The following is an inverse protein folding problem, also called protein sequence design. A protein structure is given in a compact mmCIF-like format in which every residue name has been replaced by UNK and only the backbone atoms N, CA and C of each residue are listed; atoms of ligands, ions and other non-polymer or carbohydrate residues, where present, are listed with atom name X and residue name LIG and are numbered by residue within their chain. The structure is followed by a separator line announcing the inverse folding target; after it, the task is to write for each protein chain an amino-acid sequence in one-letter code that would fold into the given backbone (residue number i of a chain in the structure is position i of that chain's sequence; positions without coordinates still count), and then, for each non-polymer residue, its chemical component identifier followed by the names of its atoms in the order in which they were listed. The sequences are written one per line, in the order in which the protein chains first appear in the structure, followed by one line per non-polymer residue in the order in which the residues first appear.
data_IF_802302322795
#
_entry.id   IF_802302322795
#
_cell.length_a   1.000
_cell.length_b   1.000
_cell.length_c   1.000
_cell.angle_alpha   90.00
_cell.angle_beta   90.00
_cell.angle_gamma   90.00
#
_symmetry.space_group_name_H-M   'P 1'
#
loop_
_entity.id
_entity.type
_entity.pdbx_description
1 polymer ?
#
# COMPACT_ATOMS: atom_id res chain seq x y z
N UNK A 1 -6.86 0.32 16.53
CA UNK A 1 -5.75 -0.32 16.87
C UNK A 1 -4.63 -0.48 15.83
N UNK A 2 -3.61 0.14 15.72
CA UNK A 2 -2.91 0.92 14.52
C UNK A 2 -1.97 -1.12 14.39
N UNK A 3 -2.24 -1.76 13.14
CA UNK A 3 -1.16 -2.86 13.07
C UNK A 3 -0.07 -2.70 12.00
N UNK A 4 -0.16 -1.63 11.88
CA UNK A 4 0.86 -0.77 10.88
C UNK A 4 2.07 -0.52 11.65
N UNK A 5 3.76 -1.40 11.68
CA UNK A 5 4.53 -1.12 12.11
C UNK A 5 5.09 0.44 11.83
N UNK A 6 5.84 0.87 12.94
CA UNK A 6 6.29 2.13 13.18
C UNK A 6 7.13 2.53 11.86
N UNK A 7 8.09 1.49 11.23
CA UNK A 7 8.96 2.12 10.41
C UNK A 7 7.92 1.94 9.39
N UNK A 8 6.84 1.42 8.74
CA UNK A 8 5.93 1.33 7.73
C UNK A 8 5.54 2.41 7.77
N UNK A 9 4.81 3.54 8.86
CA UNK A 9 4.29 4.55 9.37
C UNK A 9 5.11 5.85 8.94
N UNK A 10 6.35 5.46 8.81
CA UNK A 10 7.40 6.89 9.23
C UNK A 10 7.75 6.94 7.75
N UNK A 11 8.10 5.56 7.14
CA UNK A 11 7.96 5.77 5.23
C UNK A 11 6.67 5.88 4.39
N UNK A 12 5.39 5.94 4.89
CA UNK A 12 4.06 6.53 5.02
C UNK A 12 4.77 8.19 4.59
N UNK A 13 4.93 8.50 5.72
CA UNK A 13 5.27 10.29 6.05
C UNK A 13 6.33 10.79 5.52
N UNK A 14 7.73 9.99 5.24
CA UNK A 14 8.36 10.34 4.32
C UNK A 14 7.72 10.34 2.65
N UNK A 15 6.83 9.71 2.60
CA UNK A 15 6.50 9.96 1.24
C UNK A 15 5.36 10.69 0.76
N UNK A 16 4.33 10.75 2.20
CA UNK A 16 3.49 12.14 1.77
C UNK A 16 4.37 12.87 1.82
N UNK A 17 4.91 13.93 3.09
CA UNK A 17 6.13 14.67 2.82
C UNK A 17 6.83 15.19 1.36
N UNK A 18 7.80 14.16 0.95
CA UNK A 18 8.22 14.43 -0.09
C UNK A 18 7.59 14.70 -1.54
N UNK A 19 5.80 14.24 -1.63
CA UNK A 19 4.74 14.61 -2.23
C UNK A 19 4.84 15.57 -2.37
N UNK A 20 4.65 16.31 -1.28
CA UNK A 20 4.72 18.10 -1.39
C UNK A 20 5.90 18.54 -1.63
N UNK A 21 6.81 18.08 -1.57
CA UNK A 21 8.19 18.71 -2.18
C UNK A 21 8.55 18.54 -3.53
N UNK A 22 7.88 17.63 -4.17
CA UNK A 22 7.95 16.93 -5.70
C UNK A 22 9.16 15.74 -5.77
N UNK A 23 9.66 15.23 -4.76
CA UNK A 23 10.40 14.31 -4.75
C UNK A 23 10.12 12.99 -3.56
N UNK A 24 8.95 12.52 -3.86
CA UNK A 24 8.56 11.41 -2.59
C UNK A 24 9.46 10.12 -2.87
N UNK A 25 9.94 9.99 -1.54
CA UNK A 25 10.67 8.85 -1.89
C UNK A 25 9.97 7.20 -1.86
N UNK A 26 10.05 6.40 -2.17
CA UNK A 26 9.54 5.15 -2.60
C UNK A 26 9.26 4.49 -1.31
N UNK A 27 8.15 3.59 -1.20
CA UNK A 27 8.06 3.12 0.17
C UNK A 27 8.02 1.66 -0.03
N UNK A 28 8.81 0.99 0.70
CA UNK A 28 9.55 -0.39 0.36
C UNK A 28 9.24 -1.23 2.03
N UNK A 29 8.18 -1.65 2.48
CA UNK A 29 8.06 -1.95 4.01
C UNK A 29 7.71 -3.51 4.10
N UNK A 30 8.07 -4.25 5.41
CA UNK A 30 7.50 -5.24 5.83
C UNK A 30 6.65 -4.45 6.89
N UNK A 31 4.95 -5.31 6.30
CA UNK A 31 3.94 -5.10 7.05
C UNK A 31 3.90 -6.26 8.02
N UNK A 32 3.99 -7.78 7.62
CA UNK A 32 4.72 -8.48 8.20
C UNK A 32 5.23 -9.45 8.08
N UNK A 33 5.49 -10.75 8.41
CA UNK A 33 6.51 -11.82 7.97
C UNK A 33 5.62 -12.29 6.76
N UNK A 34 4.56 -12.77 6.17
CA UNK A 34 3.99 -12.47 4.95
C UNK A 34 3.35 -11.35 4.08
N UNK A 35 3.68 -10.26 4.50
CA UNK A 35 2.83 -9.32 4.09
C UNK A 35 3.79 -7.76 3.99
N UNK A 36 3.85 -7.33 2.90
CA UNK A 36 5.44 -6.34 2.17
C UNK A 36 3.84 -5.38 1.40
N UNK A 37 4.31 -4.11 1.51
CA UNK A 37 3.84 -2.77 0.60
C UNK A 37 4.75 -1.99 0.10
N UNK A 38 4.29 -1.59 -0.78
CA UNK A 38 5.04 -1.29 -2.31
C UNK A 38 4.13 0.24 -2.68
N UNK A 39 5.13 0.90 -2.53
CA UNK A 39 4.75 2.56 -3.20
C UNK A 39 5.68 3.42 -3.79
N UNK A 40 5.21 3.36 -4.78
CA UNK A 40 6.09 3.94 -6.07
C UNK A 40 5.38 4.78 -6.97
N UNK A 41 5.62 6.35 -7.31
CA UNK A 41 4.77 7.35 -7.63
C UNK A 41 5.01 6.98 -9.75
N UNK A 42 4.66 7.09 -10.54
CA UNK A 42 4.04 6.91 -11.34
C UNK A 42 4.69 8.41 -12.02
N UNK A 43 4.56 8.38 -13.97
CA UNK A 43 5.40 9.42 -14.42
C UNK A 43 4.32 10.41 -14.49
N UNK A 44 3.47 10.64 -14.50
CA UNK A 44 2.24 11.33 -14.55
C UNK A 44 2.22 12.32 -13.39
N UNK A 45 3.18 11.81 -12.14
CA UNK A 45 3.04 13.27 -10.90
C UNK A 45 2.03 13.30 -9.90
N UNK A 46 0.96 13.01 -10.17
CA UNK A 46 -0.67 12.93 -9.80
C UNK A 46 -0.59 11.36 -9.27
N UNK A 47 -0.70 10.35 -9.82
CA UNK A 47 -0.84 9.34 -8.82
C UNK A 47 0.52 8.21 -9.13
N UNK A 48 0.40 7.31 -7.94
CA UNK A 48 0.96 6.26 -7.61
C UNK A 48 0.73 4.89 -7.29
N UNK A 49 1.38 4.15 -7.78
CA UNK A 49 1.21 2.83 -7.77
C UNK A 49 0.96 2.09 -6.22
N UNK A 50 0.10 2.33 -5.39
CA UNK A 50 0.55 1.01 -4.17
C UNK A 50 0.22 -0.74 -4.69
N UNK A 51 0.73 -1.19 -3.72
CA UNK A 51 0.93 -2.76 -3.99
C UNK A 51 1.43 -3.62 -2.83
N UNK A 52 0.13 -3.79 -2.39
CA UNK A 52 0.82 -5.29 -1.17
C UNK A 52 0.80 -6.48 -1.85
N UNK A 53 1.68 -7.30 -1.24
CA UNK A 53 2.59 -8.36 -1.73
C UNK A 53 2.19 -9.17 -0.58
N UNK A 54 1.96 -10.74 -0.75
CA UNK A 54 1.34 -11.61 0.33
C UNK A 54 1.88 -13.17 -0.13
N UNK A 55 2.19 -13.59 0.74
CA UNK A 55 2.47 -15.16 0.88
C UNK A 55 0.64 -16.28 0.83
N UNK A 56 0.21 -16.77 0.50
CA UNK A 56 -0.75 -17.59 0.15
C UNK A 56 -0.69 -18.59 -1.04
N UNK A 57 -2.04 -19.48 -0.68
CA UNK A 57 -2.40 -20.33 -1.47
C UNK A 57 -3.59 -19.73 -2.20
N UNK A 58 -4.06 -18.83 -1.87
CA UNK A 58 -5.43 -18.56 -2.25
C UNK A 58 -5.27 -17.27 -1.98
N UNK A 59 -5.61 -16.93 -3.99
CA UNK A 59 -5.49 -15.19 -4.41
C UNK A 59 -7.31 -14.95 -4.54
N UNK A 60 -7.83 -14.55 -3.61
CA UNK A 60 -9.36 -13.66 -4.07
C UNK A 60 -9.46 -12.39 -4.41
N UNK A 61 -10.19 -11.91 -4.98
CA UNK A 61 -10.12 -10.69 -6.16
C UNK A 61 -9.80 -9.26 -5.46
N UNK A 62 -10.05 -8.53 -4.27
CA UNK A 62 -9.64 -8.48 -3.51
C UNK A 62 -8.38 -8.54 -1.80
N UNK A 63 -7.45 -7.55 -1.65
CA UNK A 63 -6.87 -7.92 -0.94
C UNK A 63 -7.82 -8.06 0.38
N UNK A 64 -8.83 -7.05 0.62
CA UNK A 64 -9.99 -7.37 1.64
C UNK A 64 -10.43 -8.91 1.75
N UNK A 65 -10.58 -8.87 0.91
CA UNK A 65 -11.61 -10.17 0.81
C UNK A 65 -10.96 -11.58 1.29
N UNK A 66 -9.71 -11.33 1.39
CA UNK A 66 -8.35 -11.72 2.16
C UNK A 66 -8.48 -12.82 3.58
N UNK A 67 -8.97 -11.67 4.05
CA UNK A 67 -9.71 -11.85 5.51
C UNK A 67 -9.54 -9.83 6.36
N UNK A 68 -10.38 -10.34 7.37
CA UNK A 68 -10.63 -9.02 8.39
C UNK A 68 -8.80 -8.51 8.83
N UNK A 69 -7.93 -9.16 8.88
CA UNK A 69 -6.84 -9.37 9.76
C UNK A 69 -5.73 -8.33 8.65
N UNK A 70 -5.82 -8.92 7.15
CA UNK A 70 -5.28 -8.22 5.95
C UNK A 70 -6.23 -6.93 6.24
N UNK A 71 -7.38 -6.39 6.01
CA UNK A 71 -7.87 -5.53 6.04
C UNK A 71 -7.40 -4.29 6.77
N UNK A 72 -7.53 -4.89 7.98
CA UNK A 72 -6.73 -3.99 9.00
C UNK A 72 -5.57 -3.19 8.97
N UNK A 73 -4.96 -4.05 8.45
CA UNK A 73 -3.22 -3.30 7.48
C UNK A 73 -3.75 -2.19 6.49
N UNK A 74 -4.56 -3.03 5.19
CA UNK A 74 -4.84 -2.15 4.08
C UNK A 74 -5.36 -0.71 4.54
N UNK A 75 -6.29 -0.95 5.90
CA UNK A 75 -7.24 0.68 5.80
C UNK A 75 -6.27 0.86 7.28
N UNK A 76 -5.24 0.68 7.84
CA UNK A 76 -4.19 1.49 8.40
C UNK A 76 -3.04 2.33 7.85
N UNK A 77 -3.03 1.61 6.69
CA UNK A 77 -1.79 2.35 5.17
C UNK A 77 -2.91 3.14 4.79
N UNK A 78 -4.09 3.30 4.28
CA UNK A 78 -4.69 4.62 3.86
C UNK A 78 -5.46 5.33 4.63
N UNK A 79 -5.82 4.84 6.15
CA UNK A 79 -5.84 6.25 7.03
C UNK A 79 -4.48 7.07 6.87
N UNK A 80 -3.34 6.70 7.31
CA UNK A 80 -2.54 7.00 7.10
C UNK A 80 -1.87 8.07 5.85
N UNK A 81 -2.02 7.24 4.80
CA UNK A 81 -2.17 7.81 3.08
C UNK A 81 -3.16 9.05 3.41
N UNK A 82 -4.73 9.24 3.96
CA UNK A 82 -5.53 10.53 3.84
C UNK A 82 -4.95 11.35 5.17
N UNK A 83 -4.58 11.01 5.49
CA UNK A 83 -3.72 12.32 6.41
C UNK A 83 -2.87 13.15 5.85
N UNK A 84 -2.44 12.49 4.79
CA UNK A 84 -1.50 13.90 3.50
C UNK A 84 -1.86 14.19 2.19
N UNK A 85 -3.57 13.85 2.19
CA UNK A 85 -4.27 14.21 0.99
C UNK A 85 -4.45 12.86 0.27
N UNK A 86 -3.33 12.13 0.25
CA UNK A 86 -3.59 10.89 -0.77
C UNK A 86 -4.81 10.25 -0.73
N UNK A 87 -5.02 9.86 -1.31
CA UNK A 87 -6.42 9.31 -2.16
C UNK A 87 -6.00 8.07 -2.31
N UNK A 88 -6.61 6.97 -1.38
CA UNK A 88 -6.51 5.70 -1.82
C UNK A 88 -7.38 4.57 -2.61
N UNK A 89 -6.77 3.84 -3.46
CA UNK A 89 -7.96 3.04 -4.37
C UNK A 89 -9.27 2.62 -3.52
N UNK A 90 -10.23 2.24 -4.39
CA UNK A 90 -11.30 1.81 -3.87
C UNK A 90 -11.13 0.02 -3.19
N UNK A 91 -10.65 -0.47 -3.99
CA UNK A 91 -10.31 -1.86 -4.05
C UNK A 91 -8.78 -1.50 -4.24
N UNK A 92 -7.90 -2.76 -3.52
CA UNK A 92 -6.34 -3.36 -4.54
C UNK A 92 -6.97 -4.37 -4.83
N UNK A 93 -7.01 -4.73 -5.83
CA UNK A 93 -7.07 -5.48 -6.56
C UNK A 93 -6.30 -6.69 -7.46
N UNK A 94 -5.79 -8.01 -7.35
CA UNK A 94 -5.49 -8.73 -7.23
C UNK A 94 -4.88 -8.99 -8.89
N UNK A 95 -3.42 -8.59 -9.06
CA UNK A 95 -2.81 -8.52 -10.06
C UNK A 95 -1.95 -9.95 -10.73
N UNK A 96 -1.07 -10.33 -10.02
CA UNK A 96 -0.95 -11.56 -10.26
C UNK A 96 0.01 -12.16 -9.25
N UNK A 97 0.58 -13.14 -9.43
CA UNK A 97 1.24 -14.43 -8.63
C UNK A 97 2.77 -14.47 -8.98
N UNK A 98 3.91 -13.42 -8.32
CA UNK A 98 5.38 -13.99 -8.57
C UNK A 98 6.30 -14.43 -7.59
N UNK A 99 6.77 -15.49 -7.24
CA UNK A 99 7.53 -16.32 -6.72
C UNK A 99 6.61 -16.75 -5.13
N UNK A 100 5.54 -17.19 -5.75
CA UNK A 100 4.29 -17.85 -4.58
C UNK A 100 3.94 -15.98 -3.64
N UNK A 101 3.99 -15.43 -4.04
CA UNK A 101 3.80 -13.89 -3.51
C UNK A 101 2.41 -13.54 -4.36
N UNK A 102 1.09 -13.31 -3.87
CA UNK A 102 0.16 -12.67 -4.40
C UNK A 102 0.49 -10.93 -4.43
N UNK A 103 0.14 -10.41 -5.53
CA UNK A 103 0.27 -9.44 -5.92
C UNK A 103 -1.23 -8.22 -5.96
N UNK A 104 -1.24 -7.72 -4.74
CA UNK A 104 -2.80 -6.92 -4.74
C UNK A 104 -2.22 -4.96 -5.46
N UNK A 105 -2.57 -5.00 -6.39
CA UNK A 105 -2.41 -3.08 -6.26
C UNK A 105 -3.82 -2.15 -6.39
N UNK A 106 -3.55 -1.07 -6.54
CA UNK A 106 -4.48 -0.29 -7.17
C UNK A 106 -3.46 1.29 -7.17
N UNK A 107 -4.19 2.62 -7.37
CA UNK A 107 -3.81 3.46 -7.54
C UNK A 107 -4.09 4.77 -6.34
N UNK A 108 -3.16 5.43 -6.16
CA UNK A 108 -3.01 6.28 -5.35
C UNK A 108 -3.61 7.61 -6.26
N UNK A 109 -4.53 8.53 -5.68
CA UNK A 109 -3.97 9.80 -6.26
C UNK A 109 -3.58 11.23 -5.40
N UNK A 110 -2.69 11.57 -5.72
CA UNK A 110 -1.82 12.33 -5.21
C UNK A 110 -2.67 13.99 -5.42
N UNK A 111 -2.64 14.98 -4.23
CA UNK A 111 -3.51 16.14 -5.00
C UNK A 111 -2.71 17.23 -5.53
#
# INVERSE_FOLDING_TARGET
MNHVPDEALAALDAFGEGHLRGDPAPVSERLRSDLRLRIATLDDGRTARCRFETEHTRAPPTLRDRGSFLATYADGVDDRLRAWGIEPPDAYEYVETVDGWHRYAGRLRLP
#
